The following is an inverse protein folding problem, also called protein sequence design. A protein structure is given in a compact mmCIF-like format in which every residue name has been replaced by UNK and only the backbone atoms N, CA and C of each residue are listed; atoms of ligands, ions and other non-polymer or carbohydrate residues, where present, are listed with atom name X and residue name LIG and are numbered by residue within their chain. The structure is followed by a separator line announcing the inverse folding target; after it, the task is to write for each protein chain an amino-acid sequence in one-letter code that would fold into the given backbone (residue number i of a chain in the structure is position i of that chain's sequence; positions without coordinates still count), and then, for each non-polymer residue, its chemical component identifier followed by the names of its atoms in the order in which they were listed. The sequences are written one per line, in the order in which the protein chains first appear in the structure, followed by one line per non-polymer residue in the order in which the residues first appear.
data_IF_059158528935
#
_entry.id   IF_059158528935
#
_cell.length_a   1.000
_cell.length_b   1.000
_cell.length_c   1.000
_cell.angle_alpha   90.00
_cell.angle_beta   90.00
_cell.angle_gamma   90.00
#
_symmetry.space_group_name_H-M   'P 1'
#
loop_
_entity.id
_entity.type
_entity.pdbx_description
1 polymer ?
#
# COMPACT_ATOMS: atom_id res chain seq x y z
N UNK A 1 -3.86 -19.45 -41.23
CA UNK A 1 -5.17 -18.19 -40.95
C UNK A 1 -4.79 -18.10 -39.30
N UNK A 2 -3.99 -18.00 -38.85
CA UNK A 2 -4.10 -18.15 -37.41
C UNK A 2 -4.23 -16.69 -36.57
N UNK A 3 -5.87 -17.30 -35.94
CA UNK A 3 -6.61 -16.22 -34.97
C UNK A 3 -5.56 -15.36 -33.88
N UNK A 4 -5.02 -14.08 -33.95
CA UNK A 4 -4.52 -13.73 -32.98
C UNK A 4 -5.37 -13.87 -32.00
N UNK A 5 -5.35 -14.56 -31.06
CA UNK A 5 -6.09 -14.60 -29.47
C UNK A 5 -5.98 -13.04 -28.68
N UNK A 6 -6.94 -12.30 -29.01
CA UNK A 6 -7.33 -11.25 -28.42
C UNK A 6 -6.83 -10.87 -27.05
N UNK A 7 -5.65 -10.48 -26.70
CA UNK A 7 -5.29 -9.75 -24.92
C UNK A 7 -6.97 -9.39 -24.86
N UNK A 8 -7.89 -9.99 -23.77
CA UNK A 8 -9.05 -8.88 -23.49
C UNK A 8 -8.57 -7.59 -22.42
N UNK A 9 -9.03 -6.55 -23.44
CA UNK A 9 -8.75 -5.29 -22.57
C UNK A 9 -8.67 -5.21 -21.31
N UNK A 10 -7.66 -4.91 -20.87
CA UNK A 10 -7.30 -4.84 -19.24
C UNK A 10 -8.04 -3.68 -18.74
N UNK A 11 -8.98 -3.89 -17.85
CA UNK A 11 -10.15 -2.83 -17.41
C UNK A 11 -9.27 -1.74 -16.87
N UNK A 12 -9.21 -0.91 -17.08
CA UNK A 12 -8.60 0.42 -16.55
C UNK A 12 -9.23 0.58 -14.94
N UNK A 13 -7.75 1.04 -14.11
CA UNK A 13 -7.74 0.73 -12.75
C UNK A 13 -9.08 1.92 -12.18
N UNK A 14 -9.17 3.00 -12.91
CA UNK A 14 -10.24 4.02 -12.57
C UNK A 14 -11.62 4.14 -13.60
N UNK A 15 -12.36 3.69 -13.33
CA UNK A 15 -13.61 4.97 -14.78
C UNK A 15 -13.24 6.37 -14.60
N UNK A 16 -13.27 6.78 -15.81
CA UNK A 16 -13.90 8.42 -15.79
C UNK A 16 -14.46 9.52 -14.68
N UNK A 17 -15.10 8.36 -13.92
CA UNK A 17 -16.00 8.85 -13.02
C UNK A 17 -15.19 8.76 -11.60
N UNK A 18 -14.70 7.47 -11.20
CA UNK A 18 -13.61 7.06 -10.17
C UNK A 18 -12.87 8.21 -10.15
N UNK A 19 -12.24 8.47 -11.48
CA UNK A 19 -11.02 9.17 -11.39
C UNK A 19 -11.81 10.75 -10.85
N UNK A 20 -12.30 11.69 -11.59
CA UNK A 20 -13.05 12.48 -11.00
C UNK A 20 -12.91 12.50 -9.39
N UNK A 21 -13.83 11.70 -8.70
CA UNK A 21 -13.86 11.62 -7.46
C UNK A 21 -12.70 11.45 -7.08
N UNK A 22 -11.21 10.68 -7.11
CA UNK A 22 -10.08 10.07 -6.44
C UNK A 22 -9.91 12.06 -6.32
N UNK A 23 -9.51 12.59 -8.18
CA UNK A 23 -8.48 13.85 -7.63
C UNK A 23 -9.27 14.69 -7.24
N UNK A 24 -10.45 15.37 -6.95
CA UNK A 24 -11.16 15.85 -5.89
C UNK A 24 -11.47 15.51 -4.37
N UNK A 25 -11.22 14.13 -3.63
CA UNK A 25 -10.85 14.13 -2.73
C UNK A 25 -9.56 14.43 -1.81
N UNK A 26 -9.84 15.20 -0.63
CA UNK A 26 -9.29 15.28 0.32
C UNK A 26 -8.17 14.41 0.98
N UNK A 27 -8.50 12.96 0.65
CA UNK A 27 -8.25 11.90 1.41
C UNK A 27 -7.51 11.44 0.38
N UNK A 28 -6.88 11.09 -1.14
CA UNK A 28 -6.15 11.05 -2.00
C UNK A 28 -4.82 12.04 -1.56
N UNK A 29 -4.71 13.13 -0.97
CA UNK A 29 -3.73 13.89 -0.38
C UNK A 29 -3.39 13.02 1.46
N UNK A 30 -3.90 13.19 1.65
CA UNK A 30 -4.24 12.24 2.88
C UNK A 30 -3.27 10.98 2.70
N UNK A 31 -3.63 10.13 1.72
CA UNK A 31 -3.00 8.81 1.34
C UNK A 31 -1.47 9.49 1.32
N UNK A 32 -1.57 10.56 0.10
CA UNK A 32 -0.09 10.86 -0.55
C UNK A 32 0.98 11.01 0.11
N UNK A 33 0.35 11.67 1.60
CA UNK A 33 1.39 12.24 2.81
C UNK A 33 1.50 10.77 3.41
N UNK A 34 0.61 10.32 3.77
CA UNK A 34 0.67 8.99 4.93
C UNK A 34 1.68 7.70 4.35
N UNK A 35 1.59 7.99 3.33
CA UNK A 35 2.39 6.71 2.27
C UNK A 35 3.53 6.75 2.42
N UNK A 36 4.31 7.56 2.29
CA UNK A 36 6.27 7.76 2.30
C UNK A 36 6.19 8.00 3.97
N UNK A 37 5.30 8.75 4.61
CA UNK A 37 5.51 8.97 5.90
C UNK A 37 5.58 7.96 6.60
N UNK A 38 4.79 6.31 6.74
CA UNK A 38 4.58 5.11 6.69
C UNK A 38 6.23 3.98 6.05
N UNK A 39 6.14 4.72 5.25
CA UNK A 39 7.55 3.78 4.68
C UNK A 39 9.08 4.04 5.25
N UNK A 40 9.03 5.88 5.71
CA UNK A 40 10.44 6.26 6.46
C UNK A 40 10.16 6.13 8.24
N UNK A 41 8.64 6.04 8.57
CA UNK A 41 8.99 5.12 9.79
C UNK A 41 9.05 3.31 9.99
N UNK A 42 8.59 2.68 9.41
CA UNK A 42 9.31 1.63 8.64
C UNK A 42 10.53 1.54 8.77
N UNK A 43 11.32 1.94 7.76
CA UNK A 43 12.54 1.87 7.87
C UNK A 43 13.81 2.34 9.22
N UNK A 44 13.04 3.40 9.85
CA UNK A 44 13.48 3.23 11.37
C UNK A 44 13.80 2.60 12.22
N UNK A 45 12.60 1.59 11.95
CA UNK A 45 11.95 0.89 12.81
C UNK A 45 12.84 -0.16 12.61
N UNK A 46 12.59 -0.67 11.13
CA UNK A 46 13.32 -2.22 10.81
C UNK A 46 14.99 -1.93 10.89
N UNK A 47 15.37 -0.40 10.98
CA UNK A 47 16.91 -0.52 11.51
C UNK A 47 17.36 -0.77 13.16
N UNK A 48 16.32 0.25 13.83
CA UNK A 48 16.17 -0.32 15.43
C UNK A 48 15.96 -1.61 15.69
N UNK A 49 15.59 -2.36 14.93
CA UNK A 49 14.82 -4.00 15.63
C UNK A 49 15.73 -5.15 15.06
N UNK A 50 16.87 -4.75 13.79
CA UNK A 50 17.80 -5.56 12.77
C UNK A 50 19.16 -5.04 14.26
N UNK A 51 19.50 -3.88 14.44
CA UNK A 51 20.51 -2.99 15.23
C UNK A 51 19.99 -4.26 16.77
N UNK A 52 18.82 -3.93 17.67
CA UNK A 52 18.59 -5.06 18.74
C UNK A 52 18.85 -6.64 18.79
N UNK A 53 18.40 -7.23 17.39
CA UNK A 53 19.09 -8.47 16.90
C UNK A 53 20.46 -8.93 17.22
N UNK A 54 21.06 -7.87 16.45
CA UNK A 54 22.40 -7.77 15.90
C UNK A 54 23.59 -7.99 17.12
N UNK A 55 23.33 -7.31 18.23
CA UNK A 55 23.57 -6.44 19.02
C UNK A 55 23.33 -6.68 20.21
N UNK A 56 21.83 -6.94 20.65
CA UNK A 56 21.59 -6.95 22.10
C UNK A 56 20.69 -5.56 22.41
N UNK A 57 21.27 -4.72 22.03
CA UNK A 57 20.97 -3.19 22.50
C UNK A 57 20.30 -2.74 21.82
N UNK A 58 19.21 -1.55 22.69
CA UNK A 58 18.10 -0.95 22.35
C UNK A 58 17.03 -1.37 22.62
N UNK A 59 16.70 -2.53 22.95
CA UNK A 59 15.31 -3.26 23.19
C UNK A 59 14.08 -2.12 23.27
N UNK A 60 14.73 -1.34 24.20
CA UNK A 60 13.59 -0.02 24.54
C UNK A 60 12.85 0.63 22.97
N UNK A 61 14.11 1.19 22.64
CA UNK A 61 13.92 2.14 21.12
C UNK A 61 13.13 1.13 19.94
N UNK A 62 13.64 -0.30 19.69
CA UNK A 62 13.04 -1.15 18.78
C UNK A 62 11.32 -1.48 19.04
N UNK A 63 11.55 -1.63 20.71
CA UNK A 63 9.74 -1.68 20.57
C UNK A 63 9.34 -0.53 20.33
N UNK A 64 9.84 0.29 21.38
CA UNK A 64 8.68 2.26 20.74
C UNK A 64 8.54 2.23 19.37
N UNK A 65 9.22 1.78 18.74
CA UNK A 65 9.28 2.11 16.85
C UNK A 65 8.24 1.03 16.33
N UNK A 66 8.09 -0.28 16.87
CA UNK A 66 7.02 -0.92 15.81
C UNK A 66 5.68 -0.13 16.67
N UNK A 67 5.73 -0.12 17.65
CA UNK A 67 4.23 0.35 18.63
C UNK A 67 3.51 1.67 17.66
N UNK A 68 4.91 3.10 17.54
CA UNK A 68 4.80 3.83 16.78
C UNK A 68 4.39 3.48 15.04
N UNK A 69 5.24 2.64 14.45
CA UNK A 69 4.86 1.84 13.03
C UNK A 69 3.33 1.44 13.08
N UNK A 70 3.14 0.42 14.18
CA UNK A 70 1.84 0.18 13.89
C UNK A 70 0.62 1.13 13.96
N UNK A 71 0.49 1.70 14.85
CA UNK A 71 -0.57 3.30 14.89
C UNK A 71 0.00 4.03 14.02
N UNK A 72 1.13 4.35 12.94
CA UNK A 72 0.89 4.79 11.56
C UNK A 72 -0.17 4.36 10.44
N UNK A 73 0.65 2.68 10.63
CA UNK A 73 -0.23 1.41 10.09
C UNK A 73 -2.07 1.58 10.12
N UNK A 74 -2.45 1.85 11.38
CA UNK A 74 -4.01 1.76 11.50
C UNK A 74 -4.53 3.11 11.17
N UNK A 75 -3.50 4.02 11.14
CA UNK A 75 -3.92 5.65 10.90
C UNK A 75 -4.53 5.50 8.81
N UNK A 76 -3.38 4.99 8.09
CA UNK A 76 -3.49 4.97 6.91
C UNK A 76 -4.54 4.09 6.53
N UNK A 77 -4.42 2.53 7.47
CA UNK A 77 -5.86 1.69 6.63
C UNK A 77 -7.04 2.51 7.07
N UNK A 78 -7.49 2.91 8.02
CA UNK A 78 -8.68 3.81 8.53
C UNK A 78 -8.92 5.09 7.26
N UNK A 79 -7.77 5.33 7.58
CA UNK A 79 -7.78 6.95 6.39
C UNK A 79 -8.33 5.92 4.52
N UNK A 80 -7.33 5.55 4.87
CA UNK A 80 -7.35 4.42 3.28
C UNK A 80 -9.20 3.94 2.42
N UNK A 81 -9.65 2.89 4.02
CA UNK A 81 -10.96 2.87 4.25
C UNK A 81 -11.87 3.85 3.54
N UNK A 82 -11.44 4.95 4.06
CA UNK A 82 -12.82 6.18 4.08
C UNK A 82 -11.95 6.39 2.47
N UNK A 83 -11.08 6.39 2.07
CA UNK A 83 -10.81 6.97 0.78
C UNK A 83 -11.67 6.20 -0.59
N UNK A 84 -11.35 4.61 -0.45
CA UNK A 84 -12.12 4.18 -1.39
C UNK A 84 -13.54 4.17 -1.01
N UNK A 85 -14.26 4.39 0.16
CA UNK A 85 -15.59 4.90 0.33
C UNK A 85 -15.94 5.97 -1.00
N UNK A 86 -15.39 6.77 -0.45
CA UNK A 86 -15.50 8.12 -1.38
C UNK A 86 -15.35 8.12 -2.92
N UNK A 87 -14.16 7.27 -3.34
CA UNK A 87 -13.64 7.03 -5.10
C UNK A 87 -14.24 5.62 -5.29
N UNK A 88 -14.84 4.45 -4.93
CA UNK A 88 -15.35 3.37 -5.60
C UNK A 88 -16.97 3.14 -4.35
N UNK A 89 -16.79 4.01 -3.54
CA UNK A 89 -18.37 3.86 -3.03
C UNK A 89 -18.61 2.22 -1.96
N UNK A 90 -17.54 1.93 -1.67
CA UNK A 90 -17.35 0.67 -0.60
C UNK A 90 -15.92 0.75 0.18
N UNK A 91 -16.02 0.25 1.92
CA UNK A 91 -14.95 0.84 2.34
C UNK A 91 -13.39 0.16 2.33
N UNK A 92 -14.00 -0.94 1.43
CA UNK A 92 -12.69 -2.00 1.76
C UNK A 92 -12.94 -2.93 0.16
N UNK A 93 -12.16 -3.40 -0.26
CA UNK A 93 -12.14 -4.79 -1.31
C UNK A 93 -12.94 -3.82 -2.54
N UNK A 94 -12.46 -3.09 -3.04
CA UNK A 94 -12.92 -2.40 -4.32
C UNK A 94 -12.26 -3.35 -5.05
N UNK A 95 -12.91 -3.51 -6.26
CA UNK A 95 -12.47 -4.29 -7.50
C UNK A 95 -10.84 -3.91 -7.94
N UNK A 96 -10.93 -2.83 -7.63
CA UNK A 96 -9.59 -2.23 -8.09
C UNK A 96 -8.37 -2.43 -7.23
N UNK A 97 -8.67 -2.79 -5.84
CA UNK A 97 -7.74 -3.15 -4.98
C UNK A 97 -8.16 -3.89 -3.90
N UNK A 98 -8.83 -5.14 -4.39
CA UNK A 98 -9.38 -6.54 -3.90
C UNK A 98 -8.03 -7.11 -3.21
N UNK A 99 -6.61 -7.43 -4.05
CA UNK A 99 -5.93 -8.21 -3.38
C UNK A 99 -4.69 -7.34 -2.48
N UNK A 100 -4.76 -6.19 -2.64
CA UNK A 100 -3.93 -5.37 -1.84
C UNK A 100 -4.56 -4.94 -0.80
N UNK A 101 -5.77 -5.34 -0.77
CA UNK A 101 -6.65 -4.74 0.88
C UNK A 101 -6.80 -6.13 1.57
N UNK A 102 -6.65 -7.40 0.44
CA UNK A 102 -6.60 -8.72 1.72
C UNK A 102 -5.09 -8.72 2.32
N UNK A 103 -3.85 -8.25 1.49
CA UNK A 103 -2.69 -8.14 2.34
C UNK A 103 -2.14 -7.09 2.94
N UNK A 104 -2.89 -5.87 2.67
CA UNK A 104 -3.01 -5.14 3.89
C UNK A 104 -4.00 -5.86 5.31
N UNK A 105 -4.57 -6.72 5.72
CA UNK A 105 -5.53 -7.52 6.47
C UNK A 105 -4.36 -8.35 7.09
N UNK A 106 -3.72 -8.84 6.08
CA UNK A 106 -2.39 -10.26 7.15
C UNK A 106 -1.32 -9.31 7.54
N UNK A 107 -0.99 -7.49 7.40
CA UNK A 107 0.42 -6.96 7.46
C UNK A 107 -0.99 -6.39 8.96
N UNK A 108 -1.84 -5.88 8.84
CA UNK A 108 -2.43 -5.66 10.34
C UNK A 108 -2.46 -6.55 11.34
N UNK A 109 -3.16 -8.02 11.37
CA UNK A 109 -3.27 -9.13 11.75
C UNK A 109 -2.13 -9.32 12.42
N UNK A 110 -0.66 -8.88 11.72
CA UNK A 110 0.69 -9.59 12.17
C UNK A 110 1.21 -8.16 13.05
N UNK A 111 0.86 -6.97 12.89
CA UNK A 111 1.14 -5.86 13.84
C UNK A 111 0.31 -6.07 15.14
N UNK A 112 -0.89 -6.45 15.02
CA UNK A 112 -1.77 -6.82 16.04
C UNK A 112 -1.02 -7.81 16.90
N UNK A 113 -0.65 -8.87 16.32
CA UNK A 113 -0.44 -9.95 16.95
C UNK A 113 0.98 -9.52 17.85
N UNK A 114 1.71 -8.53 17.25
CA UNK A 114 2.98 -8.36 17.79
C UNK A 114 2.32 -7.42 19.35
N UNK A 115 1.34 -6.49 18.94
CA UNK A 115 0.87 -5.63 19.98
C UNK A 115 0.23 -6.88 21.18
N UNK A 116 -0.43 -7.72 20.60
CA UNK A 116 -0.87 -8.80 21.57
C UNK A 116 0.16 -9.44 22.35
N UNK A 117 1.54 -9.52 21.59
CA UNK A 117 2.52 -10.69 22.13
C UNK A 117 3.28 -9.72 23.23
N UNK A 118 3.18 -8.05 23.22
CA UNK A 118 4.02 -7.11 24.02
C UNK A 118 2.91 -6.53 25.41
N UNK A 119 1.66 -6.71 25.28
CA UNK A 119 0.69 -5.97 26.34
C UNK A 119 0.50 -7.16 27.18
N UNK A 120 0.46 -8.54 26.53
CA UNK A 120 0.55 -9.47 27.34
C UNK A 120 1.67 -10.70 28.26
N UNK A 121 2.93 -10.14 27.63
CA UNK A 121 4.13 -10.74 28.55
C UNK A 121 4.46 -11.86 27.37
N UNK A 122 3.72 -11.98 26.59
CA UNK A 122 3.75 -13.62 25.80
C UNK A 122 4.78 -13.91 24.90
N UNK A 123 5.94 -14.66 25.01
CA UNK A 123 7.60 -14.65 24.55
C UNK A 123 8.61 -14.01 24.70
N UNK A 124 9.30 -14.30 24.78
CA UNK A 124 10.64 -13.01 25.40
C UNK A 124 10.80 -12.56 23.83
N UNK A 125 11.26 -11.37 24.45
CA UNK A 125 11.70 -10.20 23.47
C UNK A 125 12.12 -10.59 22.09
N UNK A 126 13.25 -11.33 22.08
CA UNK A 126 14.16 -11.65 20.94
C UNK A 126 12.76 -12.50 20.12
N UNK A 127 11.69 -13.27 20.34
CA UNK A 127 10.84 -13.84 19.48
C UNK A 127 9.82 -12.88 18.94
N UNK A 128 9.16 -11.44 19.67
CA UNK A 128 8.54 -10.96 19.31
C UNK A 128 9.08 -9.75 18.46
N UNK A 129 10.07 -9.63 18.40
CA UNK A 129 11.15 -9.16 17.01
C UNK A 129 10.93 -10.03 15.68
N UNK A 130 11.09 -11.01 15.76
CA UNK A 130 10.74 -12.34 14.54
C UNK A 130 9.26 -11.51 14.75
N UNK A 131 8.56 -12.25 15.40
CA UNK A 131 7.10 -11.56 15.24
C UNK A 131 7.00 -10.10 14.25
N UNK A 132 7.56 -9.06 14.51
CA UNK A 132 7.14 -7.50 13.99
C UNK A 132 8.12 -7.56 12.92
N UNK A 133 9.44 -8.62 12.60
CA UNK A 133 10.09 -8.77 11.10
C UNK A 133 8.87 -9.78 9.86
N UNK A 134 8.37 -10.54 10.68
CA UNK A 134 7.03 -11.12 9.52
C UNK A 134 6.13 -10.53 9.14
N UNK A 135 5.84 -9.27 10.31
CA UNK A 135 5.11 -8.25 10.06
C UNK A 135 5.39 -7.27 9.03
N UNK A 136 6.97 -7.17 8.75
CA UNK A 136 7.80 -5.97 8.00
C UNK A 136 7.63 -6.85 6.77
N UNK A 137 7.93 -7.60 6.38
CA UNK A 137 7.82 -8.65 5.12
C UNK A 137 6.60 -8.56 4.83
N UNK A 138 5.87 -8.61 5.29
CA UNK A 138 4.43 -8.68 4.54
C UNK A 138 3.78 -7.61 4.16
N UNK A 139 4.32 -6.24 4.86
CA UNK A 139 4.47 -4.75 4.41
C UNK A 139 4.55 -4.92 3.18
N UNK A 140 6.43 -5.06 2.99
CA UNK A 140 7.03 -4.98 2.30
C UNK A 140 6.44 -5.36 0.64
N UNK A 141 5.89 -6.57 0.50
CA UNK A 141 4.94 -7.27 0.07
C UNK A 141 3.73 -6.55 -0.74
N UNK A 142 3.00 -6.25 0.20
CA UNK A 142 1.93 -5.26 0.50
C UNK A 142 2.63 -3.92 -0.02
N UNK A 143 3.29 -3.21 -0.11
CA UNK A 143 3.82 -1.86 -0.46
C UNK A 143 4.18 -2.00 -2.13
N UNK A 144 4.95 -3.32 -2.33
CA UNK A 144 5.36 -3.74 -3.90
C UNK A 144 4.03 -4.03 -4.46
N UNK A 145 2.75 -4.51 -4.14
CA UNK A 145 1.68 -4.46 -4.69
C UNK A 145 1.11 -3.14 -5.23
N UNK A 146 0.95 -2.36 -4.34
CA UNK A 146 0.33 -1.18 -4.55
C UNK A 146 1.51 -0.31 -5.37
N UNK A 147 2.42 -0.01 -4.91
CA UNK A 147 3.16 0.70 -6.27
C UNK A 147 3.41 -0.20 -7.57
N UNK A 148 3.57 -1.16 -7.90
CA UNK A 148 3.31 -1.85 -9.15
C UNK A 148 2.01 -1.55 -9.46
N UNK A 149 1.05 -1.93 -8.78
CA UNK A 149 0.00 -1.22 -9.52
C UNK A 149 -0.75 -0.17 -10.06
N UNK A 150 0.01 1.40 -9.10
CA UNK A 150 -0.28 2.50 -9.47
C UNK A 150 0.94 2.73 -10.75
N UNK A 151 1.95 1.95 -11.02
CA UNK A 151 3.03 2.32 -11.80
C UNK A 151 1.96 1.93 -13.39
N UNK A 152 1.93 0.92 -12.68
CA UNK A 152 1.13 0.01 -14.52
C UNK A 152 -0.56 0.73 -14.75
N UNK A 153 -0.89 1.39 -13.65
CA UNK A 153 -2.35 2.43 -14.49
C UNK A 153 -1.28 3.61 -14.58
N UNK A 154 -0.69 4.69 -14.67
CA UNK A 154 0.21 5.77 -15.14
C UNK A 154 0.59 4.96 -16.39
N UNK A 155 1.26 4.14 -16.39
CA UNK A 155 1.80 3.61 -17.76
C UNK A 155 0.25 3.12 -19.20
N UNK A 156 -0.41 2.91 -18.40
CA UNK A 156 -1.40 2.37 -19.26
C UNK A 156 -2.63 3.48 -19.86
N UNK A 157 -2.29 5.33 -19.17
CA UNK A 157 -2.99 6.56 -18.67
C UNK A 157 -1.74 7.23 -20.16
N UNK A 158 -0.88 7.09 -19.67
CA UNK A 158 -0.04 7.75 -20.53
C UNK A 158 0.20 7.09 -21.90
N UNK A 159 0.17 6.09 -22.35
CA UNK A 159 -0.29 5.61 -23.58
C UNK A 159 -1.20 5.72 -24.16
N UNK A 160 -2.65 5.84 -23.60
CA UNK A 160 -3.61 6.19 -24.12
C UNK A 160 -3.84 7.80 -24.80
N UNK A 161 -2.93 8.66 -23.75
CA UNK A 161 -3.12 10.13 -24.04
C UNK A 161 -2.03 10.02 -25.64
N UNK A 162 -0.96 9.42 -25.71
CA UNK A 162 0.00 9.27 -26.68
C UNK A 162 -0.98 8.98 -27.65
N UNK A 163 -1.68 8.03 -28.25
CA UNK A 163 -2.84 7.19 -29.01
C UNK A 163 -3.65 7.98 -29.21
N UNK A 164 -4.24 8.48 -28.59
CA UNK A 164 -5.44 9.97 -28.92
C UNK A 164 -4.34 11.38 -29.85
N UNK A 165 -3.10 11.83 -28.94
CA UNK A 165 -2.49 12.71 -29.74
C UNK A 165 -2.16 12.46 -31.44
N UNK A 166 -2.00 10.94 -31.45
CA UNK A 166 -1.26 10.63 -32.55
C UNK A 166 -2.55 10.64 -33.25
N UNK A 167 -3.58 10.23 -33.05
CA UNK A 167 -5.09 10.35 -34.14
C UNK A 167 -5.17 11.50 -34.45
N UNK A 168 -5.32 12.66 -33.57
CA UNK A 168 -5.42 14.05 -34.09
C UNK A 168 -4.82 14.52 -34.87
N UNK A 169 -3.43 14.41 -34.95
CA UNK A 169 -2.18 15.06 -35.21
C UNK A 169 -2.19 15.27 -36.95
N UNK A 170 -3.02 13.73 -37.88
CA UNK A 170 -3.18 13.85 -39.09
C UNK A 170 -4.16 14.89 -39.14
N UNK A 171 -5.22 14.94 -38.14
CA UNK A 171 -6.79 15.86 -38.59
C UNK A 171 -6.48 17.08 -38.74
N UNK A 172 -5.37 17.51 -38.16
CA UNK A 172 -4.82 18.99 -37.87
C UNK A 172 -3.82 19.40 -39.27
N UNK A 173 -3.38 18.81 -39.85
CA UNK A 173 -1.87 18.69 -40.74
C UNK A 173 -2.87 18.81 -42.61
N UNK A 174 -4.47 18.89 -42.97
CA UNK A 174 -5.60 18.73 -43.84
C UNK A 174 -5.44 20.38 -43.70
#
# INVERSE_FOLDING_TARGET
MQQKLGKKPRRPLYTPEERIRRDASPWTLVQGVLAPLQFLVFLVSLGLVLRFLATGNGEYAATVSIVVKTFVLYTIMITGAIWEKKVFGQYLLAPAFFWEDVMSFLVIALHTAYLVALIYGVFDTRTQMFIALAAYTAYVVNAAQFLLKLRAARLDEARKVAEVQAAVEPEMAQ
#
